data_IF_475647558945
#
_entry.id   IF_475647558945
#
_cell.length_a   1.000
_cell.length_b   1.000
_cell.length_c   1.000
_cell.angle_alpha   90.00
_cell.angle_beta   90.00
_cell.angle_gamma   90.00
#
_symmetry.space_group_name_H-M   'P 1'
#
loop_
_entity.id
_entity.type
_entity.pdbx_description
1 polymer ?
#
# COMPACT_ATOMS: atom_id res chain seq x y z
N UNK A 1 5.79 -31.07 8.39
CA UNK A 1 5.53 -29.99 8.78
C UNK A 1 6.69 -29.52 8.22
N UNK A 2 6.12 -27.98 7.62
CA UNK A 2 6.72 -26.67 7.12
C UNK A 2 6.88 -26.27 8.24
N UNK A 3 8.50 -25.20 8.05
CA UNK A 3 8.85 -24.55 9.18
C UNK A 3 9.92 -23.24 8.97
N UNK A 4 8.73 -22.37 8.36
CA UNK A 4 9.95 -20.76 8.20
C UNK A 4 10.64 -20.19 9.62
N UNK A 5 11.52 -20.29 9.72
CA UNK A 5 12.06 -19.93 11.34
C UNK A 5 12.69 -18.35 10.61
N UNK A 6 12.96 -17.28 11.18
CA UNK A 6 12.98 -15.78 10.46
C UNK A 6 12.31 -15.51 9.83
N UNK A 7 10.99 -15.24 9.94
CA UNK A 7 9.86 -14.65 8.85
C UNK A 7 10.25 -13.13 9.81
N UNK A 8 9.97 -12.29 8.64
CA UNK A 8 9.84 -11.00 8.66
C UNK A 8 8.91 -10.59 9.27
N UNK A 9 8.50 -9.61 10.63
CA UNK A 9 7.15 -9.64 11.00
C UNK A 9 6.40 -9.14 10.04
N UNK A 10 6.58 -8.21 9.51
CA UNK A 10 5.15 -7.72 8.18
C UNK A 10 4.84 -9.11 7.21
N UNK A 11 5.59 -10.04 7.20
CA UNK A 11 4.94 -11.03 6.65
C UNK A 11 4.33 -12.16 7.27
N UNK A 12 4.27 -12.10 9.08
CA UNK A 12 3.79 -12.71 9.69
C UNK A 12 2.58 -12.26 9.59
N UNK A 13 2.30 -10.64 9.59
CA UNK A 13 0.97 -9.83 9.41
C UNK A 13 0.07 -10.26 8.13
N UNK A 14 1.09 -10.75 7.43
CA UNK A 14 0.28 -10.35 6.04
C UNK A 14 -0.25 -12.25 5.91
N UNK A 15 0.58 -13.02 6.42
CA UNK A 15 -0.41 -14.35 6.56
C UNK A 15 -0.99 -14.24 7.68
N UNK A 16 -1.08 -13.50 8.55
CA UNK A 16 -2.43 -13.80 9.30
C UNK A 16 -3.40 -13.15 8.67
N UNK A 17 -3.64 -11.79 7.87
CA UNK A 17 -4.51 -11.52 7.21
C UNK A 17 -5.02 -12.52 5.83
N UNK A 18 -4.21 -13.37 5.41
CA UNK A 18 -4.38 -14.07 4.05
C UNK A 18 -5.19 -15.12 5.32
N UNK A 19 -4.28 -16.23 5.70
CA UNK A 19 -5.13 -17.36 6.15
C UNK A 19 -5.99 -17.03 7.57
N UNK A 20 -5.73 -15.99 8.29
CA UNK A 20 -7.20 -15.91 8.97
C UNK A 20 -6.52 -16.40 10.11
N UNK A 21 -4.86 -17.23 10.87
CA UNK A 21 -5.21 -17.71 12.17
C UNK A 21 -3.82 -16.18 12.80
N UNK A 22 -3.66 -16.61 14.02
CA UNK A 22 -3.55 -15.13 15.03
C UNK A 22 -1.65 -15.77 15.36
N UNK A 23 -0.77 -15.17 15.25
CA UNK A 23 0.35 -14.93 16.43
C UNK A 23 0.65 -15.67 17.43
N UNK A 24 1.20 -16.16 17.92
CA UNK A 24 1.01 -16.99 19.12
C UNK A 24 2.33 -16.83 19.78
N UNK A 25 2.77 -16.31 20.66
CA UNK A 25 4.26 -16.00 21.37
C UNK A 25 4.34 -17.52 22.28
N UNK A 26 3.21 -17.88 22.82
CA UNK A 26 3.41 -19.28 24.08
C UNK A 26 2.94 -20.45 23.05
N UNK A 27 3.10 -21.57 23.14
CA UNK A 27 2.91 -22.75 23.13
C UNK A 27 1.96 -23.61 23.83
N UNK A 28 1.29 -22.79 25.30
CA UNK A 28 0.37 -23.22 25.86
C UNK A 28 -1.18 -23.04 25.31
N UNK A 29 -1.42 -21.94 24.58
CA UNK A 29 -3.01 -21.35 24.35
C UNK A 29 -2.58 -21.54 22.72
N UNK A 30 -2.38 -23.15 22.30
CA UNK A 30 -2.52 -23.46 20.47
C UNK A 30 -4.10 -24.05 20.75
N UNK A 31 -5.03 -23.77 20.23
CA UNK A 31 -6.56 -24.12 20.24
C UNK A 31 -6.66 -24.09 18.38
N UNK A 32 -7.51 -24.91 18.20
CA UNK A 32 -8.07 -24.87 16.84
C UNK A 32 -8.92 -23.71 16.40
N UNK A 33 -9.32 -22.74 17.05
CA UNK A 33 -9.73 -21.45 16.65
C UNK A 33 -8.47 -20.26 16.59
N UNK A 34 -7.42 -20.47 16.76
CA UNK A 34 -6.02 -20.04 16.49
C UNK A 34 -5.67 -20.30 15.65
N UNK A 35 -5.81 -21.56 14.74
CA UNK A 35 -5.36 -21.74 13.54
C UNK A 35 -5.72 -21.19 12.27
N UNK A 36 -5.16 -20.90 11.36
CA UNK A 36 -5.56 -20.11 10.26
C UNK A 36 -5.62 -21.57 9.35
N UNK A 37 -6.65 -21.45 8.46
CA UNK A 37 -6.16 -22.67 6.98
C UNK A 37 -5.97 -21.74 5.88
N UNK A 38 -5.53 -22.64 4.97
CA UNK A 38 -5.66 -22.36 3.38
C UNK A 38 -5.77 -23.56 2.65
N UNK A 39 -6.89 -23.26 1.50
CA UNK A 39 -7.25 -24.24 0.62
C UNK A 39 -5.70 -24.84 0.00
N UNK A 40 -4.49 -23.86 -0.65
CA UNK A 40 -3.53 -24.74 -0.74
C UNK A 40 -2.21 -23.99 -0.36
N UNK A 41 -1.44 -24.87 -0.17
CA UNK A 41 0.08 -24.24 0.23
C UNK A 41 1.10 -25.64 -0.41
N UNK A 42 2.03 -24.87 -1.00
CA UNK A 42 2.88 -25.18 -1.69
C UNK A 42 4.55 -24.24 -1.93
N UNK A 43 5.46 -25.28 -1.99
CA UNK A 43 6.45 -24.07 -2.28
C UNK A 43 7.10 -24.31 -3.39
N UNK A 44 7.26 -22.97 -4.37
CA UNK A 44 7.22 -23.10 -5.61
C UNK A 44 8.56 -22.04 -5.92
N UNK A 45 9.61 -22.47 -6.65
CA UNK A 45 10.18 -21.15 -6.75
C UNK A 45 9.83 -20.51 -8.11
N UNK A 46 9.62 -19.68 -7.80
CA UNK A 46 8.97 -18.46 -8.78
C UNK A 46 9.56 -18.46 -9.96
N UNK A 47 9.60 -18.69 -10.80
CA UNK A 47 9.12 -18.75 -12.15
C UNK A 47 7.79 -18.87 -12.45
N UNK A 48 6.45 -17.79 -12.34
CA UNK A 48 5.36 -17.22 -12.57
C UNK A 48 4.14 -18.08 -12.16
N UNK A 49 3.04 -17.81 -12.06
CA UNK A 49 1.87 -18.31 -11.44
C UNK A 49 0.70 -17.05 -11.46
N UNK A 50 -0.21 -17.76 -11.82
CA UNK A 50 -1.38 -16.90 -12.29
C UNK A 50 -3.09 -16.08 -11.74
N UNK A 51 -3.20 -16.81 -11.08
CA UNK A 51 -3.88 -16.30 -9.77
C UNK A 51 -4.17 -16.22 -8.68
N UNK A 52 -4.14 -15.14 -7.73
CA UNK A 52 -3.90 -15.11 -6.44
C UNK A 52 -4.14 -13.82 -6.43
N UNK A 53 -5.20 -13.40 -4.97
CA UNK A 53 -5.31 -11.95 -4.38
C UNK A 53 -4.05 -11.42 -3.73
N UNK A 54 -2.75 -11.80 -3.79
CA UNK A 54 -2.11 -11.22 -3.29
C UNK A 54 -0.82 -11.66 -4.50
N UNK A 55 -0.15 -10.33 -4.61
CA UNK A 55 0.96 -10.64 -5.46
C UNK A 55 2.37 -10.48 -5.24
N UNK A 56 3.34 -10.79 -5.54
CA UNK A 56 4.41 -10.44 -4.88
C UNK A 56 5.69 -9.99 -6.07
N UNK A 57 6.47 -8.93 -6.37
CA UNK A 57 7.29 -8.11 -6.66
C UNK A 57 8.06 -8.16 -7.02
N UNK A 58 9.09 -9.35 -7.55
CA UNK A 58 10.80 -9.23 -7.12
C UNK A 58 11.38 -8.07 -8.08
N UNK A 59 12.23 -7.04 -7.22
CA UNK A 59 13.03 -6.20 -7.76
C UNK A 59 14.19 -6.45 -8.22
N UNK A 60 14.96 -6.39 -9.28
CA UNK A 60 16.51 -6.59 -9.23
C UNK A 60 17.10 -5.32 -10.01
N UNK A 61 18.33 -5.24 -8.87
CA UNK A 61 18.80 -4.15 -9.90
C UNK A 61 20.18 -3.75 -9.28
N UNK A 62 21.40 -2.99 -9.53
CA UNK A 62 22.89 -2.86 -10.05
C UNK A 62 23.15 -2.55 -8.45
N UNK A 63 22.56 -1.93 -7.80
CA UNK A 63 22.63 -1.46 -6.57
C UNK A 63 21.40 -1.36 -5.79
N UNK A 64 21.75 -1.23 -4.38
CA UNK A 64 20.90 -1.00 -3.64
C UNK A 64 19.87 0.11 -3.24
N UNK A 65 20.77 1.07 -3.59
CA UNK A 65 20.07 2.29 -2.98
C UNK A 65 18.84 2.72 -4.43
N UNK A 66 19.31 2.30 -5.52
CA UNK A 66 18.34 2.21 -6.59
C UNK A 66 16.98 1.26 -6.58
N UNK A 67 17.29 0.17 -5.76
CA UNK A 67 16.25 -0.94 -5.43
C UNK A 67 15.41 -0.24 -4.35
N UNK A 68 16.05 0.26 -3.55
CA UNK A 68 14.74 1.18 -2.23
C UNK A 68 14.68 2.27 -3.29
N UNK A 69 14.71 2.81 -3.68
CA UNK A 69 13.85 4.05 -4.88
C UNK A 69 13.17 3.51 -5.36
N UNK A 70 13.42 2.32 -6.25
CA UNK A 70 12.34 1.93 -7.00
C UNK A 70 10.83 1.19 -6.13
N UNK A 71 11.42 0.61 -5.32
CA UNK A 71 10.66 -0.04 -4.15
C UNK A 71 9.38 0.95 -3.87
N UNK A 72 9.94 2.55 -3.17
CA UNK A 72 9.34 3.57 -2.47
C UNK A 72 8.50 4.19 -3.80
N UNK A 73 9.06 4.31 -5.25
CA UNK A 73 8.41 4.50 -6.53
C UNK A 73 7.07 3.71 -6.77
N UNK A 74 7.36 1.95 -6.98
CA UNK A 74 5.99 1.50 -6.90
C UNK A 74 5.34 1.29 -6.04
N UNK A 75 5.58 1.58 -4.47
CA UNK A 75 4.65 1.83 -3.41
C UNK A 75 3.87 3.10 -3.87
N UNK A 76 4.15 4.47 -3.92
CA UNK A 76 3.31 5.57 -4.78
C UNK A 76 2.44 5.08 -5.40
N UNK A 77 3.21 4.90 -6.60
CA UNK A 77 1.58 4.18 -7.34
C UNK A 77 0.70 3.29 -7.38
N UNK A 78 1.58 2.79 -6.74
CA UNK A 78 0.53 1.72 -6.19
C UNK A 78 -0.97 1.91 -5.57
N UNK A 79 -0.22 2.63 -3.90
CA UNK A 79 -1.29 4.06 -3.40
C UNK A 79 -2.20 4.78 -4.08
N UNK A 80 -1.47 5.34 -5.41
CA UNK A 80 -2.50 6.16 -6.47
C UNK A 80 -3.72 5.67 -7.08
N UNK A 81 -2.98 4.71 -7.46
CA UNK A 81 -4.28 3.74 -7.98
C UNK A 81 -5.52 2.58 -7.24
N UNK A 82 -4.89 2.43 -5.94
CA UNK A 82 -6.14 1.88 -4.94
C UNK A 82 -6.45 3.26 -4.34
N UNK A 83 -6.15 4.53 -4.37
CA UNK A 83 -7.09 5.91 -4.15
C UNK A 83 -8.18 5.98 -5.23
N UNK A 84 -7.59 5.98 -6.39
CA UNK A 84 -8.61 6.37 -7.25
C UNK A 84 -9.71 5.29 -7.95
N UNK A 85 -9.28 4.00 -7.22
CA UNK A 85 -10.50 3.04 -7.37
C UNK A 85 -11.35 3.13 -5.73
N UNK A 86 -10.89 3.76 -5.03
CA UNK A 86 -12.16 3.84 -4.35
C UNK A 86 -12.71 5.31 -4.29
N UNK A 87 -12.15 6.73 -4.73
CA UNK A 87 -12.71 7.56 -5.37
C UNK A 87 -12.69 8.21 -6.97
N UNK A 88 -13.26 8.01 -7.77
CA UNK A 88 -13.29 8.69 -9.44
C UNK A 88 -13.22 9.82 -9.70
N UNK A 89 -13.03 10.65 -8.44
CA UNK A 89 -12.70 12.01 -8.55
C UNK A 89 -11.01 12.05 -8.97
N UNK A 90 -11.01 13.11 -9.80
CA UNK A 90 -9.71 13.24 -10.23
C UNK A 90 -9.45 14.91 -10.45
N UNK A 91 -8.27 15.18 -10.82
CA UNK A 91 -8.20 17.06 -10.58
C UNK A 91 -6.70 16.94 -11.68
N UNK A 92 -6.45 17.88 -12.62
CA UNK A 92 -6.12 18.55 -13.29
C UNK A 92 -4.43 18.86 -12.64
N UNK A 93 -3.49 18.07 -13.52
CA UNK A 93 -2.12 18.30 -12.73
C UNK A 93 -1.13 19.47 -13.35
N UNK A 94 -0.05 19.68 -13.28
CA UNK A 94 0.90 21.01 -13.71
C UNK A 94 0.48 21.82 -13.70
N UNK A 95 0.57 22.27 -12.25
CA UNK A 95 -0.15 23.52 -11.99
C UNK A 95 -1.73 24.18 -12.30
N UNK A 96 -2.27 23.17 -13.01
CA UNK A 96 -3.82 23.87 -13.36
C UNK A 96 -4.42 24.02 -12.21
N UNK A 97 -4.51 23.26 -11.14
CA UNK A 97 -5.29 22.97 -10.34
C UNK A 97 -5.12 24.26 -9.54
N UNK A 98 -3.65 24.88 -9.22
CA UNK A 98 -2.80 25.71 -8.32
C UNK A 98 -3.84 27.09 -9.38
N UNK A 99 -3.48 26.90 -10.08
CA UNK A 99 -4.23 28.57 -11.07
C UNK A 99 -5.41 28.81 -10.74
N UNK A 100 -6.34 27.75 -11.34
CA UNK A 100 -7.44 27.92 -10.78
C UNK A 100 -7.89 28.00 -9.21
N UNK A 101 -7.59 27.47 -8.48
CA UNK A 101 -7.71 27.79 -7.07
C UNK A 101 -7.48 29.33 -6.90
N UNK A 102 -6.14 29.64 -6.86
CA UNK A 102 -5.31 31.01 -6.57
C UNK A 102 -6.62 32.07 -7.57
N UNK A 103 -7.02 31.70 -8.86
CA UNK A 103 -8.29 32.64 -9.64
C UNK A 103 -9.70 32.87 -8.61
N UNK A 104 -10.19 31.60 -8.02
CA UNK A 104 -11.27 31.35 -7.36
C UNK A 104 -10.78 32.05 -5.78
N UNK A 105 -9.65 32.00 -5.31
CA UNK A 105 -9.57 32.52 -3.83
C UNK A 105 -9.45 33.63 -4.71
N UNK A 106 -8.60 34.69 -5.51
CA UNK A 106 -9.00 36.12 -5.45
C UNK A 106 -10.47 36.84 -6.11
N UNK A 107 -10.86 35.70 -6.72
CA UNK A 107 -12.13 36.36 -6.90
C UNK A 107 -13.04 37.00 -5.67
N UNK A 108 -13.23 35.48 -4.41
CA UNK A 108 -13.76 35.30 -3.26
C UNK A 108 -13.06 36.70 -2.19
N UNK A 109 -11.69 37.32 -2.64
CA UNK A 109 -10.91 37.90 -1.62
C UNK A 109 -11.71 39.35 -1.69
N UNK A 110 -12.20 39.65 -2.97
CA UNK A 110 -12.75 41.03 -3.38
C UNK A 110 -14.06 41.39 -2.67
N UNK A 111 -14.74 40.06 -2.38
CA UNK A 111 -16.11 39.75 -2.23
C UNK A 111 -16.10 40.83 -0.51
N UNK A 112 -15.05 39.75 0.52
CA UNK A 112 -14.59 40.24 1.63
C UNK A 112 -13.98 41.82 1.95
N UNK A 113 -14.39 42.96 2.79
CA UNK A 113 -14.42 43.56 3.38
C UNK A 113 -13.35 43.40 4.13
N UNK A 114 -11.97 44.57 4.53
CA UNK A 114 -11.18 44.97 5.81
C UNK A 114 -10.11 44.11 4.66
N UNK A 115 -8.81 44.14 6.41
CA UNK A 115 -7.16 43.78 5.91
C UNK A 115 -7.09 42.36 5.12
N UNK A 116 -8.01 41.48 5.44
CA UNK A 116 -7.71 40.06 4.90
C UNK A 116 -7.32 40.31 3.60
N UNK A 117 -8.36 41.04 2.49
CA UNK A 117 -7.86 41.26 1.23
C UNK A 117 -6.76 41.20 0.72
N UNK A 118 -5.92 42.22 1.28
CA UNK A 118 -4.37 42.54 0.93
C UNK A 118 -2.76 41.04 0.97
N UNK A 119 -3.96 39.81 0.94
CA UNK A 119 -2.65 38.52 0.96
C UNK A 119 -2.92 37.98 -0.19
#
# INVERSE_FOLDING_TARGET
MFCPGRSPQKDLDRVMAACGGSILTTVTQIDASVLGKCATFYEQQIGSCANTHACTLLLRGGAEQLIAETERSLHDAIMIVRRAKKNDSVVASGGAIEMELSRHLRVKAKTIPGKEKSF
#
